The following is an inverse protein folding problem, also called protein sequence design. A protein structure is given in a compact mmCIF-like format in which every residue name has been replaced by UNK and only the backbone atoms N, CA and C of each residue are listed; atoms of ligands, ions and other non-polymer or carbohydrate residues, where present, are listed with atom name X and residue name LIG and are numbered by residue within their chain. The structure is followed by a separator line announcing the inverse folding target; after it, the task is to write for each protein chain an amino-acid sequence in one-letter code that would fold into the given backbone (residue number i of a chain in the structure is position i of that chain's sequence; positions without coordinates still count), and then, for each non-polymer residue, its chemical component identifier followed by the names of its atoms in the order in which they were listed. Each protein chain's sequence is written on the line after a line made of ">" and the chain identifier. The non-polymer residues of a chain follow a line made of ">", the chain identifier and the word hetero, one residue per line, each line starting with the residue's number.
data_IF_223703765465
#
_entry.id   IF_223703765465
#
_cell.length_a   1.000
_cell.length_b   1.000
_cell.length_c   1.000
_cell.angle_alpha   90.00
_cell.angle_beta   90.00
_cell.angle_gamma   90.00
#
_symmetry.space_group_name_H-M   'P 1'
#
loop_
_entity.id
_entity.type
_entity.pdbx_description
1 polymer ?
#
# COMPACT_ATOMS: atom_id res chain seq x y z
N UNK A 1 14.26 10.44 20.84
CA UNK A 1 14.31 10.30 20.19
C UNK A 1 13.34 11.58 18.92
N UNK A 2 13.71 12.05 17.80
CA UNK A 2 12.74 13.11 16.85
C UNK A 2 11.82 12.53 16.61
N UNK A 3 10.44 12.91 16.45
CA UNK A 3 9.35 12.29 15.70
C UNK A 3 8.88 13.35 15.11
N UNK A 4 8.23 12.89 14.13
CA UNK A 4 6.57 13.98 13.90
C UNK A 4 5.29 13.47 14.56
N UNK A 5 4.92 14.24 15.58
CA UNK A 5 3.93 13.61 16.39
C UNK A 5 2.32 14.62 15.64
N UNK A 6 1.09 14.13 16.10
CA UNK A 6 -0.12 15.40 16.19
C UNK A 6 -0.83 14.81 17.19
N UNK A 7 -0.95 16.30 18.29
CA UNK A 7 -1.50 16.35 19.25
C UNK A 7 -3.09 16.66 19.01
N UNK A 8 -4.04 16.57 17.90
CA UNK A 8 -5.26 16.22 17.70
C UNK A 8 -5.30 16.27 15.88
N UNK A 9 -6.16 15.67 15.92
CA UNK A 9 -6.95 15.88 14.18
C UNK A 9 -6.67 16.95 13.19
N UNK A 10 -6.41 16.61 12.25
CA UNK A 10 -6.28 17.92 11.50
C UNK A 10 -6.04 18.18 9.79
N UNK A 11 -5.64 19.06 9.40
CA UNK A 11 -4.50 19.47 8.32
C UNK A 11 -3.20 18.91 8.51
N UNK A 12 -2.43 19.14 7.39
CA UNK A 12 -1.27 18.37 7.46
C UNK A 12 -0.22 19.27 8.34
N UNK A 13 -0.73 20.69 8.86
CA UNK A 13 -0.17 21.64 9.71
C UNK A 13 -0.10 20.90 11.18
N UNK A 14 -1.19 19.77 11.35
CA UNK A 14 -1.31 19.58 12.76
C UNK A 14 0.42 18.66 12.80
N UNK A 15 0.65 18.58 12.60
CA UNK A 15 2.67 18.08 12.64
C UNK A 15 3.23 19.12 13.08
N UNK A 16 4.26 18.20 14.21
CA UNK A 16 4.78 18.52 14.78
C UNK A 16 5.92 18.00 14.88
N UNK A 17 7.88 18.98 14.70
CA UNK A 17 8.65 17.79 14.91
C UNK A 17 9.41 18.26 16.42
N UNK A 18 9.19 16.86 17.29
CA UNK A 18 9.61 16.95 18.46
C UNK A 18 10.63 15.71 19.02
N UNK A 19 11.00 16.06 20.47
CA UNK A 19 11.56 14.79 20.88
C UNK A 19 10.80 14.51 21.80
N UNK A 20 10.54 12.99 21.74
CA UNK A 20 10.15 12.18 22.53
C UNK A 20 10.66 11.36 23.31
N UNK A 21 10.17 10.73 24.28
CA UNK A 21 10.58 9.04 24.71
C UNK A 21 10.74 8.10 23.67
N UNK A 22 11.85 7.58 23.59
CA UNK A 22 11.70 6.09 22.77
C UNK A 22 11.23 4.77 23.38
N UNK A 23 10.38 4.28 22.12
CA UNK A 23 9.94 3.17 22.59
C UNK A 23 10.21 2.13 23.44
N UNK A 24 9.67 1.79 24.10
CA UNK A 24 9.97 0.02 24.86
C UNK A 24 9.60 -1.34 23.65
N UNK A 25 10.26 -1.92 24.05
CA UNK A 25 9.65 -3.31 22.79
C UNK A 25 8.89 -4.52 23.91
N UNK A 26 8.17 -5.04 23.84
CA UNK A 26 7.62 -6.14 23.77
C UNK A 26 8.57 -7.61 23.45
N UNK A 27 8.10 -8.96 24.15
CA UNK A 27 9.23 -9.74 23.98
C UNK A 27 8.94 -10.71 22.99
N UNK A 28 7.95 -10.02 21.98
CA UNK A 28 7.71 -10.69 20.61
C UNK A 28 8.12 -9.34 19.22
N UNK A 29 8.48 -7.90 19.61
CA UNK A 29 9.07 -7.05 19.33
C UNK A 29 10.60 -6.59 18.79
N UNK A 30 10.19 -6.01 18.04
CA UNK A 30 11.65 -5.21 17.25
C UNK A 30 11.71 -3.91 17.30
N UNK A 31 13.02 -3.56 18.01
CA UNK A 31 13.23 -2.16 17.93
C UNK A 31 14.04 -1.80 16.92
N UNK A 32 13.70 -0.65 16.11
CA UNK A 32 13.87 -0.84 14.74
C UNK A 32 15.03 0.88 14.23
N UNK A 33 15.52 1.14 14.25
CA UNK A 33 16.39 2.46 13.44
C UNK A 33 15.78 2.91 12.38
N UNK A 34 14.87 3.65 11.77
CA UNK A 34 14.27 3.92 11.07
C UNK A 34 14.73 4.42 10.00
N UNK A 35 15.69 3.92 8.82
CA UNK A 35 15.64 4.86 7.59
C UNK A 35 15.16 5.74 6.65
N UNK A 36 13.96 4.65 6.58
CA UNK A 36 12.83 5.47 5.38
C UNK A 36 11.67 4.81 6.13
N UNK A 37 10.41 5.79 5.69
CA UNK A 37 9.03 5.42 6.02
C UNK A 37 8.11 5.96 5.04
N UNK A 38 7.28 4.93 4.10
CA UNK A 38 6.30 5.25 3.53
C UNK A 38 5.32 5.63 3.69
N UNK A 39 4.91 6.70 2.51
CA UNK A 39 3.47 7.44 3.06
C UNK A 39 2.34 6.53 2.30
N UNK A 40 1.34 6.41 3.12
CA UNK A 40 -0.03 5.88 2.38
C UNK A 40 -1.20 6.90 2.32
N UNK A 41 -2.48 6.92 1.67
CA UNK A 41 -3.32 7.63 2.02
C UNK A 41 -4.21 7.14 3.31
N UNK A 42 -3.95 6.44 4.11
CA UNK A 42 -4.04 5.90 5.00
C UNK A 42 -3.56 6.36 6.23
N UNK A 43 -2.68 7.38 6.13
CA UNK A 43 -2.02 7.99 6.71
C UNK A 43 -2.85 9.45 7.21
N UNK A 44 -2.83 10.24 5.94
CA UNK A 44 -3.92 11.09 6.04
C UNK A 44 -5.17 10.98 6.44
N UNK A 45 -5.67 9.85 6.28
CA UNK A 45 -7.08 9.66 6.39
C UNK A 45 -7.17 9.80 7.87
N UNK A 46 -6.22 9.03 8.63
CA UNK A 46 -6.20 8.86 9.71
C UNK A 46 -5.84 10.30 10.79
N UNK A 47 -4.89 11.39 10.02
CA UNK A 47 -4.69 12.38 10.58
C UNK A 47 -5.96 13.25 10.86
N UNK A 48 -6.21 13.09 9.30
CA UNK A 48 -7.86 14.15 9.56
C UNK A 48 -8.76 13.48 10.18
N UNK A 49 -9.04 12.59 10.79
CA UNK A 49 -10.13 12.07 12.30
C UNK A 49 -10.78 11.04 11.44
N UNK A 50 -10.64 11.04 9.90
CA UNK A 50 -11.52 9.92 9.11
C UNK A 50 -12.09 8.50 10.07
N UNK A 51 -10.95 8.05 10.24
CA UNK A 51 -10.57 6.76 11.10
C UNK A 51 -10.79 6.58 12.31
N UNK A 52 -11.54 7.97 13.41
CA UNK A 52 -11.14 8.31 14.86
C UNK A 52 -11.68 7.21 15.62
N UNK A 53 -13.05 6.15 14.52
CA UNK A 53 -13.36 5.33 15.64
C UNK A 53 -12.35 3.99 15.47
N UNK A 54 -11.37 3.81 14.86
CA UNK A 54 -10.52 2.80 15.15
C UNK A 54 -9.20 3.22 15.90
N UNK A 55 -8.93 4.35 15.87
CA UNK A 55 -7.86 4.98 16.20
C UNK A 55 -7.44 6.16 17.24
N UNK A 56 -9.17 6.19 18.31
CA UNK A 56 -9.34 6.30 19.23
C UNK A 56 -9.23 8.27 19.22
N UNK A 57 -8.77 8.67 20.46
CA UNK A 57 -8.33 10.07 20.92
C UNK A 57 -7.10 9.64 21.65
N UNK A 58 -6.23 8.96 21.73
CA UNK A 58 -5.31 9.19 22.53
C UNK A 58 -4.14 9.81 21.71
N UNK A 59 -3.32 11.51 22.77
CA UNK A 59 -2.79 12.15 21.76
C UNK A 59 -1.89 12.39 22.86
N UNK A 60 0.07 12.10 22.82
CA UNK A 60 0.38 12.21 21.05
C UNK A 60 0.09 11.01 20.24
N UNK A 61 -0.30 11.15 18.38
CA UNK A 61 -0.10 10.07 17.99
C UNK A 61 1.37 10.14 17.00
N UNK A 62 2.39 9.32 17.00
CA UNK A 62 3.26 9.20 15.72
C UNK A 62 2.85 8.23 14.58
N UNK A 63 2.48 8.89 13.50
CA UNK A 63 2.01 8.25 12.11
C UNK A 63 2.75 7.20 11.55
N UNK A 64 2.39 6.84 10.44
CA UNK A 64 3.31 6.35 9.44
C UNK A 64 3.02 4.74 9.53
N UNK A 65 2.49 3.99 8.80
CA UNK A 65 2.57 2.38 8.58
C UNK A 65 3.80 1.79 8.36
N UNK A 66 4.27 2.18 7.07
CA UNK A 66 5.26 1.45 6.32
C UNK A 66 7.04 1.55 6.67
N UNK A 67 7.50 0.74 6.87
CA UNK A 67 8.92 1.51 7.32
C UNK A 67 9.83 0.00 6.81
N UNK A 68 11.29 0.84 6.73
CA UNK A 68 12.71 0.00 6.64
C UNK A 68 13.26 0.56 7.93
N UNK A 69 14.63 -0.07 7.44
CA UNK A 69 15.59 0.38 9.09
C UNK A 69 16.59 -0.57 9.79
N UNK A 70 17.38 -0.90 10.52
CA UNK A 70 17.78 -1.75 11.18
C UNK A 70 18.09 -1.78 12.56
N UNK A 71 17.66 -3.38 12.74
CA UNK A 71 17.47 -3.70 14.02
C UNK A 71 18.61 -3.28 15.59
N UNK A 72 17.67 -2.51 16.31
CA UNK A 72 18.51 -2.11 17.38
C UNK A 72 18.35 -2.80 18.55
N UNK A 73 17.54 -3.76 18.75
CA UNK A 73 17.17 -4.60 20.03
C UNK A 73 16.14 -5.58 19.63
N UNK A 74 16.24 -6.92 20.14
CA UNK A 74 15.40 -7.82 19.82
C UNK A 74 14.68 -8.26 21.01
N UNK A 75 13.18 -8.13 20.86
CA UNK A 75 12.64 -8.84 22.26
C UNK A 75 12.99 -10.87 22.17
N UNK A 76 12.57 -10.84 23.83
CA UNK A 76 13.59 -12.11 24.46
C UNK A 76 12.63 -13.60 23.56
N UNK A 77 11.50 -13.11 22.41
CA UNK A 77 10.77 -14.22 22.35
C UNK A 77 10.82 -13.93 20.62
N UNK A 78 12.20 -13.29 20.30
CA UNK A 78 12.01 -13.30 18.49
C UNK A 78 13.29 -13.95 18.14
N UNK A 79 12.98 -14.95 17.73
CA UNK A 79 13.89 -16.07 17.00
C UNK A 79 14.37 -15.70 15.34
N UNK A 80 13.90 -14.58 14.88
CA UNK A 80 13.57 -14.66 13.05
C UNK A 80 15.17 -13.94 13.14
N UNK A 81 15.08 -13.03 13.86
CA UNK A 81 15.97 -11.67 13.47
C UNK A 81 16.85 -11.19 14.49
N UNK A 82 18.18 -10.92 14.27
CA UNK A 82 18.90 -10.11 15.21
C UNK A 82 19.41 -8.35 14.97
N UNK A 83 19.72 -7.87 15.83
CA UNK A 83 20.64 -6.93 16.06
C UNK A 83 21.72 -6.68 14.70
N UNK A 84 21.32 -5.95 13.97
CA UNK A 84 22.01 -5.08 13.14
C UNK A 84 21.52 -5.81 11.69
N UNK A 85 20.47 -6.55 11.59
CA UNK A 85 19.21 -6.52 10.23
C UNK A 85 18.95 -5.63 9.46
N UNK A 86 18.63 -6.00 8.43
CA UNK A 86 17.95 -4.51 7.76
C UNK A 86 16.80 -5.44 7.73
N UNK A 87 15.65 -4.49 7.95
CA UNK A 87 14.12 -5.33 7.89
C UNK A 87 13.48 -3.61 7.25
N UNK A 88 12.23 -4.28 6.69
CA UNK A 88 11.34 -3.68 6.69
C UNK A 88 9.76 -4.21 6.64
N UNK A 89 8.78 -3.35 6.72
CA UNK A 89 7.55 -4.02 7.22
C UNK A 89 6.27 -3.03 7.51
N UNK A 90 5.22 -3.39 7.85
CA UNK A 90 4.00 -2.53 7.72
C UNK A 90 3.35 -2.61 9.47
N UNK A 91 3.51 -1.37 10.36
CA UNK A 91 3.19 -1.41 11.69
C UNK A 91 1.45 -1.71 11.45
N UNK A 92 0.92 -1.72 12.76
CA UNK A 92 -0.67 -1.50 12.90
C UNK A 92 -0.76 -0.46 13.32
N UNK A 93 -2.34 -0.39 13.27
CA UNK A 93 -2.94 0.96 13.96
C UNK A 93 -2.40 1.50 15.66
N UNK A 94 -1.80 3.14 15.73
CA UNK A 94 -2.08 3.90 14.62
C UNK A 94 -0.76 4.05 13.81
N UNK A 95 0.14 3.11 13.79
CA UNK A 95 1.25 3.36 13.34
C UNK A 95 2.46 3.58 14.15
N UNK A 96 3.15 4.48 13.86
CA UNK A 96 4.95 5.00 14.83
C UNK A 96 5.91 4.95 13.53
N UNK A 97 5.92 4.91 12.50
CA UNK A 97 7.31 5.02 10.99
C UNK A 97 7.89 6.56 11.18
N UNK A 98 6.77 7.63 11.43
CA UNK A 98 7.40 8.94 11.50
C UNK A 98 8.17 9.06 12.19
N UNK A 99 9.51 8.04 13.24
CA UNK A 99 10.35 8.95 13.86
C UNK A 99 11.94 8.23 13.82
N UNK A 100 12.43 8.33 14.08
CA UNK A 100 13.88 8.03 14.27
C UNK A 100 13.74 6.75 14.27
N UNK A 101 13.28 6.15 15.62
CA UNK A 101 13.45 4.46 15.99
C UNK A 101 11.01 4.61 15.99
N UNK A 102 11.37 2.92 15.61
CA UNK A 102 9.80 2.68 15.84
C UNK A 102 9.93 0.99 16.22
N UNK A 103 8.95 -0.06 16.62
CA UNK A 103 8.69 -1.02 17.46
C UNK A 103 7.96 -1.47 16.43
N UNK A 104 8.60 -2.80 15.70
CA UNK A 104 7.93 -3.23 15.35
C UNK A 104 7.31 -5.03 15.61
N UNK A 105 6.33 -5.71 15.55
CA UNK A 105 5.83 -7.19 15.74
C UNK A 105 6.78 -7.82 14.99
N UNK A 106 7.87 -9.04 15.42
CA UNK A 106 8.45 -9.70 14.30
C UNK A 106 7.75 -10.43 13.05
N UNK A 107 6.17 -10.75 13.38
CA UNK A 107 5.36 -11.59 12.53
C UNK A 107 4.79 -10.42 11.11
N UNK A 108 5.49 -9.08 11.13
CA UNK A 108 4.61 -8.37 10.31
C UNK A 108 6.02 -7.64 9.16
N UNK A 109 7.60 -8.07 9.86
CA UNK A 109 8.46 -8.01 9.58
C UNK A 109 9.63 -8.73 7.94
N UNK A 110 9.42 -8.12 7.27
CA UNK A 110 11.22 -9.45 6.66
C UNK A 110 12.01 -8.83 6.51
N UNK A 111 13.37 -9.38 6.40
CA UNK A 111 14.38 -8.57 6.53
C UNK A 111 14.57 -8.25 4.61
N UNK A 112 15.49 -6.95 4.19
CA UNK A 112 15.42 -6.06 3.35
C UNK A 112 15.99 -7.01 2.01
N UNK A 113 15.66 -7.54 1.20
CA UNK A 113 16.26 -7.76 -0.12
C UNK A 113 17.80 -6.74 -0.52
N UNK A 114 18.93 -7.47 -0.50
CA UNK A 114 19.96 -6.60 -0.59
C UNK A 114 20.24 -5.50 -1.52
N UNK A 115 19.52 -6.13 -3.20
CA UNK A 115 19.50 -5.65 -4.35
C UNK A 115 18.73 -4.13 -4.36
N UNK A 116 17.97 -3.76 -2.77
CA UNK A 116 17.21 -2.73 -2.91
C UNK A 116 17.69 -1.61 -2.09
N UNK A 117 17.00 -0.41 -1.96
CA UNK A 117 17.45 0.44 -0.50
C UNK A 117 16.20 0.87 0.59
N UNK A 118 16.52 1.19 1.71
CA UNK A 118 15.39 1.33 2.72
C UNK A 118 14.65 2.49 2.20
N UNK A 119 14.77 3.26 0.96
CA UNK A 119 13.46 3.73 0.96
C UNK A 119 12.70 3.36 -0.27
N UNK A 120 13.25 2.60 -1.47
CA UNK A 120 12.68 1.22 -2.26
C UNK A 120 11.73 0.30 -1.32
N UNK A 121 12.49 -0.05 -0.20
CA UNK A 121 11.88 -1.13 0.57
C UNK A 121 10.46 -0.69 1.67
N UNK A 122 10.75 0.54 2.33
CA UNK A 122 9.61 1.39 3.13
C UNK A 122 8.81 1.87 1.82
N UNK A 123 8.71 1.75 0.68
CA UNK A 123 7.34 1.91 -0.40
C UNK A 123 6.96 0.84 -0.67
N UNK A 124 6.86 -0.51 -0.29
CA UNK A 124 6.52 -1.52 -0.46
C UNK A 124 5.11 -1.77 0.50
N UNK A 125 5.45 -1.82 1.96
CA UNK A 125 4.51 -2.86 2.64
C UNK A 125 2.77 -2.33 2.04
N UNK A 126 2.28 -1.07 2.82
CA UNK A 126 0.87 -1.21 2.40
C UNK A 126 0.59 -1.59 1.13
N UNK A 127 1.69 -0.85 -0.10
CA UNK A 127 0.82 -0.95 -1.37
C UNK A 127 0.78 -2.24 -2.28
N UNK A 128 2.07 -2.78 -1.97
CA UNK A 128 2.14 -4.30 -2.96
C UNK A 128 1.55 -5.08 -2.46
N UNK A 129 1.51 -5.42 -0.62
CA UNK A 129 0.29 -5.85 -0.24
C UNK A 129 -0.86 -6.16 -0.62
N UNK A 130 -2.03 -4.83 -0.08
CA UNK A 130 -3.22 -4.53 -0.63
C UNK A 130 -2.84 -5.36 -2.34
N UNK A 131 -2.02 -4.65 -3.79
CA UNK A 131 -2.11 -5.43 -4.28
C UNK A 131 -1.67 -6.94 -4.82
N UNK A 132 -1.41 -7.44 -3.89
CA UNK A 132 -0.52 -9.19 -3.52
C UNK A 132 -2.00 -9.70 -3.44
N UNK A 133 -2.82 -9.37 -2.57
CA UNK A 133 -3.71 -10.02 -1.55
C UNK A 133 -5.07 -9.43 -2.21
N UNK A 134 -5.25 -8.09 -3.04
CA UNK A 134 -6.32 -8.39 -3.93
C UNK A 134 -6.54 -8.85 -5.01
N UNK A 135 -5.18 -9.56 -5.78
CA UNK A 135 -5.01 -10.57 -6.80
C UNK A 135 -5.14 -11.93 -6.05
N UNK A 136 -4.42 -11.98 -5.62
CA UNK A 136 -4.40 -13.68 -5.11
C UNK A 136 -5.10 -14.26 -4.08
N UNK A 137 -5.94 -13.15 -3.19
CA UNK A 137 -6.48 -13.81 -2.12
C UNK A 137 -8.06 -13.52 -2.54
N UNK A 138 -8.56 -12.41 -2.47
CA UNK A 138 -9.26 -12.10 -3.13
C UNK A 138 -10.51 -11.93 -4.07
N UNK A 139 -9.24 -11.95 -5.59
CA UNK A 139 -9.67 -12.41 -7.11
C UNK A 139 -9.58 -14.19 -7.48
N UNK A 140 -8.41 -14.46 -6.46
CA UNK A 140 -7.81 -15.85 -6.89
C UNK A 140 -7.26 -15.57 -7.71
N UNK A 141 -6.45 -15.25 -8.16
CA UNK A 141 -6.09 -14.75 -9.92
C UNK A 141 -5.29 -15.99 -10.16
N UNK A 142 -6.02 -16.19 -11.77
CA UNK A 142 -4.95 -17.41 -12.54
C UNK A 142 -4.25 -17.15 -13.50
N UNK A 143 -3.73 -17.95 -14.02
CA UNK A 143 -2.92 -17.70 -15.15
C UNK A 143 -3.85 -17.65 -16.14
N UNK A 144 -2.95 -16.74 -17.32
CA UNK A 144 -3.74 -16.34 -18.55
C UNK A 144 -5.43 -15.49 -18.10
N UNK A 145 -5.64 -15.50 -17.27
CA UNK A 145 -6.97 -14.21 -16.71
C UNK A 145 -6.23 -12.83 -17.23
N UNK A 146 -8.22 -12.47 -18.13
CA UNK A 146 -7.28 -10.73 -18.37
C UNK A 146 -8.01 -9.99 -17.03
N UNK A 147 -7.13 -8.91 -16.59
CA UNK A 147 -7.19 -8.21 -15.47
C UNK A 147 -7.04 -6.42 -15.63
N UNK A 148 -8.14 -5.97 -15.25
CA UNK A 148 -7.87 -5.07 -15.53
C UNK A 148 -8.06 -3.94 -14.44
N UNK A 149 -6.82 -3.34 -14.36
CA UNK A 149 -6.05 -2.11 -13.10
C UNK A 149 -6.46 -0.96 -12.94
N UNK A 150 -7.34 -0.10 -12.50
CA UNK A 150 -7.93 0.75 -12.38
C UNK A 150 -6.89 1.99 -11.56
N UNK A 151 -6.35 2.93 -11.92
CA UNK A 151 -4.99 3.97 -11.17
C UNK A 151 -4.02 2.93 -11.15
N UNK A 152 -3.32 2.48 -12.46
CA UNK A 152 -2.18 1.60 -12.71
C UNK A 152 -1.50 2.13 -12.44
N UNK A 153 -1.06 4.13 -12.43
CA UNK A 153 0.33 4.80 -11.92
C UNK A 153 0.52 5.00 -10.94
N UNK A 154 -0.86 4.80 -9.94
CA UNK A 154 -0.34 5.10 -8.49
C UNK A 154 0.19 3.86 -7.29
N UNK A 155 0.09 4.33 -6.17
CA UNK A 155 0.99 3.27 -5.16
C UNK A 155 0.64 1.73 -5.31
N UNK A 156 -0.65 1.44 -5.25
CA UNK A 156 -1.00 0.41 -5.31
C UNK A 156 -1.31 0.05 -6.58
N UNK A 157 -0.91 0.30 -8.05
CA UNK A 157 -1.48 0.36 -9.07
C UNK A 157 0.01 -0.72 -9.61
N UNK A 158 1.03 0.29 -9.17
CA UNK A 158 2.53 0.37 -9.95
C UNK A 158 2.57 -1.24 -9.80
N UNK A 159 2.41 -1.85 -8.51
CA UNK A 159 2.68 -3.04 -7.86
C UNK A 159 1.31 -4.07 -8.38
N UNK A 160 0.46 -3.41 -8.77
CA UNK A 160 -0.78 -4.41 -9.07
C UNK A 160 -0.84 -4.98 -10.48
N UNK A 161 0.14 -4.11 -11.03
CA UNK A 161 -0.06 -4.35 -12.73
C UNK A 161 1.37 -5.22 -12.73
N UNK A 162 2.55 -5.63 -12.10
CA UNK A 162 3.92 -6.12 -12.52
C UNK A 162 3.51 -7.28 -11.12
N UNK A 163 2.49 -7.77 -10.51
CA UNK A 163 2.24 -8.69 -10.01
C UNK A 163 1.47 -9.77 -10.66
N UNK A 164 -0.06 -8.86 -11.16
CA UNK A 164 -1.04 -9.74 -12.22
C UNK A 164 0.45 -10.38 -12.98
N UNK A 165 1.55 -9.69 -13.96
CA UNK A 165 2.31 -9.78 -15.15
C UNK A 165 3.06 -11.32 -14.75
N UNK A 166 3.66 -11.05 -13.14
CA UNK A 166 4.08 -12.01 -12.71
C UNK A 166 3.12 -13.54 -12.27
N UNK A 167 2.11 -13.12 -11.98
CA UNK A 167 1.34 -14.12 -12.31
C UNK A 167 0.75 -14.59 -13.15
N UNK A 168 1.10 -14.26 -14.24
CA UNK A 168 0.96 -14.73 -15.81
C UNK A 168 -0.55 -14.08 -16.21
N UNK A 169 -0.91 -13.11 -15.83
CA UNK A 169 -2.26 -12.36 -16.11
C UNK A 169 -1.86 -11.94 -17.87
N UNK A 170 -3.29 -11.06 -18.25
CA UNK A 170 -2.99 -10.63 -19.26
C UNK A 170 -3.94 -9.06 -18.46
N UNK A 171 -3.28 -7.70 -18.42
CA UNK A 171 -3.03 -6.40 -17.67
C UNK A 171 -3.43 -5.64 -18.55
N UNK A 172 -4.69 -5.22 -18.48
CA UNK A 172 -4.99 -3.78 -19.09
C UNK A 172 -4.92 -2.84 -18.09
N UNK A 173 -3.78 -1.79 -18.07
CA UNK A 173 -3.66 -0.42 -17.10
C UNK A 173 -4.83 0.63 -17.12
N UNK A 174 -5.40 1.41 -16.81
CA UNK A 174 -5.92 2.85 -16.90
C UNK A 174 -5.45 3.56 -16.08
N UNK A 175 -5.16 4.27 -16.63
CA UNK A 175 -4.06 5.90 -15.92
C UNK A 175 -4.25 6.73 -16.77
N UNK A 176 -3.85 8.16 -16.43
CA UNK A 176 -3.98 9.30 -17.69
C UNK A 176 -3.07 9.21 -18.60
N UNK A 177 -3.26 10.26 -19.85
CA UNK A 177 -2.42 10.15 -21.53
C UNK A 177 -0.74 10.14 -20.62
N UNK A 178 -0.71 11.02 -19.58
CA UNK A 178 0.77 11.72 -18.95
C UNK A 178 1.67 10.26 -18.63
N UNK A 179 0.47 9.22 -18.13
CA UNK A 179 1.25 8.01 -17.58
C UNK A 179 1.39 6.42 -18.43
N UNK A 180 0.18 7.03 -19.32
CA UNK A 180 0.61 5.56 -20.41
C UNK A 180 2.14 4.82 -20.89
N UNK A 181 3.01 5.47 -21.32
CA UNK A 181 4.16 5.13 -21.37
C UNK A 181 5.05 4.18 -19.91
N UNK A 182 4.37 4.93 -18.98
CA UNK A 182 5.40 4.41 -17.98
C UNK A 182 4.56 3.20 -17.17
N UNK A 183 2.65 2.93 -17.33
CA UNK A 183 2.12 1.82 -17.24
C UNK A 183 2.58 0.68 -18.08
N UNK A 184 2.90 1.16 -19.38
CA UNK A 184 3.37 0.43 -20.48
C UNK A 184 4.88 -0.49 -19.89
N UNK A 185 5.74 0.47 -19.36
CA UNK A 185 6.76 -0.04 -18.73
C UNK A 185 6.81 -1.18 -17.66
N UNK A 186 5.55 -0.91 -16.86
CA UNK A 186 5.73 -1.87 -15.84
C UNK A 186 5.02 -3.05 -16.64
N UNK A 187 4.99 -3.28 -17.57
CA UNK A 187 4.45 -4.71 -18.01
C UNK A 187 2.84 -4.32 -18.33
N UNK A 188 2.31 -3.43 -18.54
CA UNK A 188 0.52 -3.56 -19.06
C UNK A 188 0.49 -4.13 -20.54
N UNK A 189 -0.01 -4.88 -20.90
CA UNK A 189 -0.36 -5.34 -22.30
C UNK A 189 -0.97 -4.08 -22.89
N UNK A 190 -2.44 -3.83 -22.27
CA UNK A 190 -3.23 -2.71 -22.92
C UNK A 190 -3.39 -1.60 -22.39
N UNK A 191 -3.96 -0.28 -22.71
CA UNK A 191 -3.76 0.68 -21.97
C UNK A 191 -4.55 1.28 -22.19
N UNK A 192 -5.93 2.09 -20.77
CA UNK A 192 -6.79 2.85 -21.04
C UNK A 192 -6.24 4.34 -20.75
N UNK A 193 -7.10 5.16 -21.51
CA UNK A 193 -6.63 6.42 -21.02
C UNK A 193 -7.78 6.80 -20.31
N UNK A 194 -7.73 7.34 -19.11
CA UNK A 194 -9.72 7.71 -18.44
C UNK A 194 -9.78 9.03 -19.29
N UNK A 195 -8.66 10.34 -19.10
CA UNK A 195 -9.26 10.95 -19.66
C UNK A 195 -9.54 11.71 -21.01
N UNK A 196 -9.95 10.62 -22.09
CA UNK A 196 -10.01 10.54 -23.26
C UNK A 196 -11.37 9.16 -22.93
N UNK A 197 -11.76 7.91 -22.65
CA UNK A 197 -12.32 6.99 -22.90
C UNK A 197 -13.02 7.10 -21.44
N UNK A 198 -14.06 6.40 -21.09
CA UNK A 198 -14.81 5.93 -20.07
C UNK A 198 -14.78 4.42 -20.12
N UNK A 199 -13.45 3.61 -19.54
CA UNK A 199 -13.46 2.23 -19.77
C UNK A 199 -14.37 1.41 -18.71
N UNK A 200 -15.64 2.09 -18.24
CA UNK A 200 -16.25 1.10 -18.03
C UNK A 200 -17.57 0.89 -19.27
N UNK A 201 -17.68 1.51 -20.19
CA UNK A 201 -18.34 1.52 -21.45
C UNK A 201 -17.64 1.42 -22.65
N UNK A 202 -16.45 0.23 -22.62
CA UNK A 202 -15.76 -0.53 -23.15
C UNK A 202 -16.50 -2.05 -23.63
N UNK A 203 -16.44 -2.61 -24.30
CA UNK A 203 -16.74 -3.76 -24.70
C UNK A 203 -15.78 -4.77 -24.77
N UNK A 204 -14.84 -4.95 -23.58
CA UNK A 204 -14.02 -5.37 -23.49
C UNK A 204 -14.44 -6.23 -22.03
N UNK A 205 -14.23 -7.15 -21.91
CA UNK A 205 -14.59 -7.96 -20.45
C UNK A 205 -13.27 -8.60 -19.88
N UNK A 206 -13.30 -8.30 -18.29
CA UNK A 206 -12.17 -9.61 -17.50
C UNK A 206 -12.75 -9.97 -16.57
N UNK A 207 -11.86 -10.92 -16.24
CA UNK A 207 -12.12 -11.74 -15.41
C UNK A 207 -12.13 -10.94 -13.34
N UNK A 208 -10.78 -9.91 -13.55
CA UNK A 208 -10.86 -9.70 -12.51
C UNK A 208 -11.06 -7.94 -12.64
N UNK A 209 -11.49 -6.69 -12.46
CA UNK A 209 -10.86 -5.97 -11.73
C UNK A 209 -10.86 -5.37 -10.61
N UNK A 210 -9.64 -4.46 -10.72
CA UNK A 210 -8.93 -4.11 -9.49
C UNK A 210 -8.97 -2.58 -9.26
N UNK A 211 -9.96 -1.84 -8.48
CA UNK A 211 -10.22 -0.40 -8.09
C UNK A 211 -9.02 0.12 -7.42
N UNK A 212 -8.04 0.21 -7.49
CA UNK A 212 -7.09 0.96 -6.96
C UNK A 212 -7.28 2.34 -6.42
N UNK A 213 -7.95 3.11 -7.10
CA UNK A 213 -8.42 4.44 -6.79
C UNK A 213 -9.40 3.97 -5.52
N UNK A 214 -10.51 3.29 -6.08
CA UNK A 214 -11.85 3.10 -5.08
C UNK A 214 -12.98 4.07 -5.26
N UNK A 215 -12.76 5.17 -6.69
CA UNK A 215 -13.93 5.56 -7.11
C UNK A 215 -14.83 5.43 -7.74
N UNK A 216 -14.82 4.04 -7.78
CA UNK A 216 -16.04 3.39 -9.07
C UNK A 216 -16.45 1.92 -8.04
N UNK A 217 -17.97 1.93 -8.83
CA UNK A 217 -18.54 0.94 -8.06
C UNK A 217 -18.62 0.01 -8.43
N UNK A 218 -19.36 -1.13 -7.84
CA UNK A 218 -19.54 -2.63 -8.84
C UNK A 218 -20.65 -2.37 -9.72
N UNK A 219 -21.91 -1.82 -9.35
CA UNK A 219 -22.60 -1.53 -10.78
C UNK A 219 -22.00 -1.27 -12.24
N UNK A 220 -20.97 -0.33 -11.86
CA UNK A 220 -20.84 0.56 -12.83
C UNK A 220 -19.67 -0.60 -13.90
N UNK A 221 -18.99 -1.49 -13.13
CA UNK A 221 -17.81 -2.18 -13.45
C UNK A 221 -18.74 -3.49 -14.01
N UNK A 222 -19.76 -3.86 -13.19
CA UNK A 222 -20.26 -5.12 -13.61
C UNK A 222 -20.68 -5.82 -15.20
N UNK A 223 -20.92 -4.35 -15.97
CA UNK A 223 -20.64 -4.33 -17.24
C UNK A 223 -19.53 -4.94 -18.20
N UNK A 224 -18.44 -4.80 -17.67
CA UNK A 224 -17.15 -5.29 -17.91
C UNK A 224 -16.35 -6.45 -17.51
N UNK A 225 -17.30 -7.07 -17.08
CA UNK A 225 -16.87 -8.19 -15.73
C UNK A 225 -17.20 -9.18 -16.66
N UNK A 226 -16.49 -10.68 -17.15
CA UNK A 226 -16.96 -11.75 -17.38
C UNK A 226 -17.76 -12.56 -16.16
N UNK A 227 -18.78 -13.50 -17.21
CA UNK A 227 -19.38 -14.62 -15.95
C UNK A 227 -18.11 -14.58 -14.64
N UNK A 228 -18.60 -14.90 -13.72
CA UNK A 228 -18.04 -15.00 -12.19
C UNK A 228 -16.61 -14.45 -12.34
N UNK A 229 -16.44 -13.49 -13.30
CA UNK A 229 -15.72 -12.18 -13.00
C UNK A 229 -15.83 -11.51 -11.07
N UNK A 230 -14.36 -10.76 -10.75
CA UNK A 230 -14.20 -10.30 -9.24
C UNK A 230 -14.23 -8.79 -9.71
N UNK A 231 -14.82 -8.16 -9.06
CA UNK A 231 -14.20 -6.89 -8.47
C UNK A 231 -13.64 -6.46 -7.18
N UNK A 232 -12.44 -6.07 -7.10
CA UNK A 232 -12.24 -5.74 -5.86
C UNK A 232 -11.70 -4.36 -6.01
N UNK A 233 -12.01 -3.47 -4.70
CA UNK A 233 -11.68 -2.23 -4.42
C UNK A 233 -10.93 -2.06 -3.00
N UNK A 234 -9.72 -1.18 -3.00
CA UNK A 234 -9.57 -0.62 -1.96
C UNK A 234 -9.67 0.29 -0.81
N UNK A 235 -10.94 0.82 -1.31
CA UNK A 235 -12.21 1.88 -0.90
C UNK A 235 -13.44 1.07 -0.67
N UNK A 236 -13.92 0.73 1.05
CA UNK A 236 -15.36 0.27 1.14
C UNK A 236 -16.12 1.63 1.84
N UNK A 237 -16.64 2.48 0.50
CA UNK A 237 -17.44 2.89 0.20
C UNK A 237 -19.18 2.37 0.66
N UNK A 238 -20.31 2.87 0.86
CA UNK A 238 -21.51 3.03 1.15
C UNK A 238 -22.23 1.77 -0.06
N UNK A 239 -21.94 2.55 -0.98
CA UNK A 239 -22.11 2.08 -2.34
C UNK A 239 -21.57 0.45 -2.57
N UNK A 240 -20.43 0.53 -2.33
CA UNK A 240 -19.99 -0.61 -2.70
C UNK A 240 -20.13 -2.03 -1.48
N UNK A 241 -20.60 -1.09 -0.32
CA UNK A 241 -20.86 -2.45 0.97
C UNK A 241 -21.80 -3.34 0.24
N UNK A 242 -23.20 -3.25 0.23
CA UNK A 242 -24.31 -3.83 -0.24
C UNK A 242 -23.52 -5.04 -1.34
N UNK A 243 -23.56 -4.23 -2.62
CA UNK A 243 -22.74 -5.25 -3.26
C UNK A 243 -22.05 -6.49 -3.06
N UNK A 244 -20.83 -5.82 -2.40
CA UNK A 244 -19.98 -7.17 -1.84
C UNK A 244 -20.60 -8.14 -0.98
N UNK A 245 -21.90 -7.86 0.62
CA UNK A 245 -22.38 -8.73 0.70
C UNK A 245 -23.60 -9.53 -0.40
N UNK A 246 -24.54 -9.05 -1.04
CA UNK A 246 -25.28 -9.90 -1.95
C UNK A 246 -24.70 -10.60 -2.78
N UNK A 247 -23.40 -10.12 -3.69
CA UNK A 247 -22.65 -11.09 -4.67
C UNK A 247 -22.30 -12.04 -3.95
N UNK A 248 -21.76 -12.24 -2.70
CA UNK A 248 -21.06 -13.13 -1.87
C UNK A 248 -21.69 -13.83 -1.86
N UNK A 249 -23.36 -13.80 -1.76
CA UNK A 249 -24.33 -14.86 -1.71
C UNK A 249 -25.15 -15.63 -2.77
N UNK A 250 -25.17 -14.88 -3.69
CA UNK A 250 -25.99 -15.02 -5.05
C UNK A 250 -25.57 -14.48 -6.08
N UNK A 251 -24.26 -13.79 -6.46
CA UNK A 251 -24.38 -13.88 -7.59
C UNK A 251 -23.15 -14.11 -8.32
N UNK A 252 -23.26 -14.43 -9.99
CA UNK A 252 -22.14 -15.30 -10.36
C UNK A 252 -21.00 -13.93 -10.95
N UNK A 253 -21.67 -12.71 -10.16
CA UNK A 253 -20.34 -11.87 -10.47
C UNK A 253 -20.11 -11.63 -9.00
N UNK A 254 -18.68 -11.30 -8.67
CA UNK A 254 -18.70 -10.71 -7.45
C UNK A 254 -17.93 -9.22 -7.31
N UNK A 255 -18.83 -8.76 -5.65
CA UNK A 255 -17.95 -7.53 -5.41
C UNK A 255 -16.51 -7.93 -4.01
N UNK A 256 -15.59 -7.48 -4.22
CA UNK A 256 -14.67 -7.60 -2.74
C UNK A 256 -14.10 -6.58 -2.69
N UNK A 257 -13.87 -5.98 -1.52
CA UNK A 257 -12.95 -5.04 -0.58
C UNK A 257 -11.56 -5.72 0.27
N UNK A 258 -10.49 -5.10 -0.20
CA UNK A 258 -9.31 -5.27 0.53
C UNK A 258 -9.13 -4.40 2.14
N UNK A 259 -8.75 -4.88 2.83
CA UNK A 259 -7.99 -4.85 3.83
C UNK A 259 -7.04 -5.31 4.22
N UNK A 260 -5.59 -4.78 3.18
CA UNK A 260 -4.30 -5.68 3.24
C UNK A 260 -4.10 -5.75 4.90
N UNK A 261 -3.63 -7.24 5.33
CA UNK A 261 -2.92 -7.94 6.62
C UNK A 261 -1.88 -7.80 6.36
N UNK A 262 -0.47 -7.20 6.60
CA UNK A 262 0.72 -7.74 6.76
C UNK A 262 1.28 -9.12 7.27
N UNK A 263 1.96 -9.79 6.54
CA UNK A 263 2.36 -11.30 7.10
C UNK A 263 4.40 -11.01 6.65
N UNK A 264 4.69 -11.64 7.74
CA UNK A 264 6.49 -12.01 7.37
C UNK A 264 6.48 -12.39 5.99
N UNK A 265 4.97 -13.63 5.52
CA UNK A 265 4.80 -14.68 4.73
C UNK A 265 5.18 -14.16 2.94
N UNK A 266 3.98 -12.55 3.24
CA UNK A 266 3.25 -11.85 1.98
C UNK A 266 4.60 -11.44 1.70
N UNK A 267 5.20 -10.52 2.18
CA UNK A 267 6.41 -9.70 2.39
C UNK A 267 7.88 -10.51 1.61
N UNK A 268 8.13 -12.03 2.26
CA UNK A 268 8.88 -12.68 1.53
C UNK A 268 8.58 -13.31 0.41
N UNK A 269 7.35 -13.09 -0.29
CA UNK A 269 6.87 -13.60 -1.70
C UNK A 269 7.22 -12.16 -2.51
N UNK A 270 7.18 -10.78 -1.77
CA UNK A 270 7.70 -9.88 -2.27
C UNK A 270 8.63 -9.46 -2.99
N UNK A 271 9.81 -10.27 -2.17
CA UNK A 271 11.09 -10.69 -1.66
C UNK A 271 11.52 -11.16 -2.90
N UNK A 272 10.89 -12.02 -3.30
CA UNK A 272 11.21 -13.23 -4.48
C UNK A 272 10.99 -12.41 -5.53
N UNK A 273 9.93 -11.63 -6.06
CA UNK A 273 9.44 -11.10 -6.75
C UNK A 273 11.06 -9.83 -7.05
N UNK A 274 11.13 -9.25 -6.69
CA UNK A 274 12.33 -8.13 -6.42
C UNK A 274 13.19 -9.06 -6.82
N UNK A 275 14.26 -10.18 -6.27
CA UNK A 275 15.04 -10.20 -6.35
C UNK A 275 15.35 -11.21 -7.61
N UNK A 276 14.47 -11.97 -8.42
CA UNK A 276 14.09 -12.08 -9.87
C UNK A 276 14.08 -11.11 -10.32
N UNK A 277 13.92 -9.73 -10.77
CA UNK A 277 13.48 -8.54 -11.25
C UNK A 277 12.18 -8.81 -11.41
N UNK A 278 10.98 -9.25 -11.19
CA UNK A 278 9.75 -9.37 -11.63
C UNK A 278 8.84 -7.98 -11.39
N UNK A 279 9.14 -7.70 -10.15
CA UNK A 279 9.07 -6.09 -8.96
C UNK A 279 10.20 -5.52 -8.96
N UNK A 280 9.51 -4.08 -9.49
CA UNK A 280 10.95 -2.78 -9.39
C UNK A 280 9.61 -1.70 -8.14
N UNK A 281 10.12 -1.30 -7.79
CA UNK A 281 9.87 -0.27 -6.95
C UNK A 281 9.87 1.09 -7.47
N UNK A 282 8.73 1.67 -7.71
CA UNK A 282 9.11 3.07 -7.98
C UNK A 282 8.50 4.64 -7.30
N UNK A 283 9.13 5.05 -6.60
CA UNK A 283 9.48 6.29 -5.61
C UNK A 283 9.20 7.56 -6.82
N UNK A 284 7.95 8.25 -6.34
CA UNK A 284 7.36 9.33 -7.48
C UNK A 284 8.56 10.39 -6.26
N UNK A 285 8.56 10.95 -5.28
CA UNK A 285 9.78 11.46 -4.68
C UNK A 285 9.91 10.93 -3.14
N UNK A 286 11.03 11.65 -2.26
CA UNK A 286 11.55 11.66 -1.36
C UNK A 286 11.64 12.95 -0.60
N UNK A 287 11.00 12.92 0.76
CA UNK A 287 11.51 14.25 1.69
C UNK A 287 11.58 13.88 2.77
N UNK A 288 12.80 14.91 3.93
CA UNK A 288 12.83 14.71 5.16
C UNK A 288 11.77 13.94 6.12
N UNK A 289 11.96 13.53 7.04
CA UNK A 289 10.99 13.56 8.32
C UNK A 289 10.40 15.29 8.36
N UNK A 290 11.34 16.34 8.74
CA UNK A 290 10.72 17.50 9.22
C UNK A 290 9.88 18.35 8.06
N UNK A 291 9.71 17.70 6.32
CA UNK A 291 8.82 17.78 5.81
C UNK A 291 7.40 16.84 5.20
N UNK A 292 7.47 16.13 6.57
CA UNK A 292 6.01 15.11 6.23
C UNK A 292 4.81 16.09 5.97
N UNK A 293 4.38 17.18 6.39
CA UNK A 293 3.09 17.74 6.15
C UNK A 293 3.40 18.29 5.12
N UNK A 294 4.60 18.94 3.65
CA UNK A 294 4.13 18.45 2.73
C UNK A 294 3.92 17.14 2.01
N UNK A 295 4.78 16.41 2.32
CA UNK A 295 4.84 14.97 1.72
C UNK A 295 3.28 14.42 2.02
N UNK A 296 2.24 14.47 2.79
CA UNK A 296 1.25 14.73 3.21
C UNK A 296 0.04 15.23 2.12
N UNK A 297 0.55 16.37 2.11
CA UNK A 297 -0.23 17.25 1.44
C UNK A 297 -0.32 16.83 -0.33
N UNK A 298 0.99 16.78 -0.53
CA UNK A 298 1.50 15.76 -1.73
C UNK A 298 0.07 14.80 -2.20
N UNK A 299 0.71 13.78 -0.85
CA UNK A 299 -0.55 12.56 -1.45
C UNK A 299 -1.61 12.86 -1.17
N UNK A 300 -2.14 13.91 -0.19
CA UNK A 300 -3.67 14.24 -0.99
C UNK A 300 -4.09 14.94 -2.01
N UNK A 301 -3.36 15.37 -3.04
CA UNK A 301 -3.49 15.51 -4.12
C UNK A 301 -4.22 14.19 -5.11
N UNK A 302 -3.72 12.91 -4.78
CA UNK A 302 -3.92 11.65 -5.20
C UNK A 302 -3.59 11.78 -6.85
N UNK A 303 -1.97 12.35 -6.89
CA UNK A 303 -1.62 12.73 -8.30
C UNK A 303 0.15 11.74 -8.22
N UNK A 304 0.10 11.13 -7.22
CA UNK A 304 1.89 10.79 -6.65
C UNK A 304 1.71 9.66 -7.90
N UNK A 305 3.19 9.87 -8.71
CA UNK A 305 3.29 8.70 -9.88
C UNK A 305 3.71 7.62 -9.27
N UNK A 306 3.07 6.45 -8.62
CA UNK A 306 4.28 5.48 -7.30
C UNK A 306 4.31 5.88 -5.83
N UNK A 307 5.36 5.91 -5.51
CA UNK A 307 5.63 6.19 -4.06
C UNK A 307 5.82 7.42 -3.40
N UNK A 308 5.52 7.85 -2.09
CA UNK A 308 5.94 8.77 -1.05
C UNK A 308 7.00 8.47 -0.39
N UNK A 309 8.45 9.10 -0.26
CA UNK A 309 8.80 7.96 1.01
C UNK A 309 9.15 9.11 1.75
N UNK A 310 9.44 9.47 3.24
CA UNK A 310 10.42 9.80 4.01
C UNK A 310 11.41 9.10 4.11
N UNK A 311 12.56 9.89 4.22
CA UNK A 311 13.72 9.84 4.76
C UNK A 311 13.99 10.14 6.12
N UNK A 312 14.24 9.18 7.36
CA UNK A 312 14.27 9.62 8.57
C UNK A 312 15.40 9.81 9.60
N UNK A 313 16.42 9.36 8.55
CA UNK A 313 18.14 9.82 8.97
C UNK A 313 18.40 10.58 7.92
N UNK A 314 18.91 11.85 7.83
CA UNK A 314 19.92 12.52 7.05
C UNK A 314 21.46 12.16 7.25
#
# INVERSE_FOLDING_TARGET
>A
MKAMVIRKYGSANVFEYEEVEAPKIKPSELLVKVHAAGVNPVDWKIRKGMLKIITGNKFPMILGFDLAGVVLEVGSQVSDFQVGDEIYGSLGVPGGAYAELAVIPQTVAALKPTNISFEEAAALPVAALTALQSLREKANIQRSQSVLINGASGGVGIFAVQIAKALGAEVTGVCSSKNLDFVKSLGADSLIDYTQQDFTQIRAQYDIILDAVGKQTFDNCKKILKPKGVYVTTLPTLSNLVPIVLTNLFGTKRAKFILAQPTTADLLYLNELIETGKLRVVIDCIYPLQELATAHTYSETERAKGKIVIRTIV
#
